data_IF_467639168239
#
_entry.id   IF_467639168239
#
_cell.length_a   1.000
_cell.length_b   1.000
_cell.length_c   1.000
_cell.angle_alpha   90.00
_cell.angle_beta   90.00
_cell.angle_gamma   90.00
#
_symmetry.space_group_name_H-M   'P 1'
#
loop_
_entity.id
_entity.type
_entity.pdbx_description
1 polymer ?
#
# COMPACT_ATOMS: atom_id res chain seq x y z
N UNK A 1 32.93 54.31 -0.44
CA UNK A 1 32.79 53.58 0.44
C UNK A 1 33.42 51.87 0.10
N UNK A 2 34.47 51.67 0.56
CA UNK A 2 34.66 49.98 -0.05
C UNK A 2 33.36 48.87 0.41
N UNK A 3 33.03 47.28 0.32
CA UNK A 3 34.00 46.68 -0.63
C UNK A 3 32.72 46.23 -0.64
N UNK A 4 32.70 44.61 -1.16
CA UNK A 4 32.87 43.69 -2.35
C UNK A 4 32.19 42.86 -2.68
N UNK A 5 32.08 42.04 -3.78
CA UNK A 5 32.30 40.34 -3.80
C UNK A 5 31.05 39.79 -4.77
N UNK A 6 31.33 39.33 -6.03
CA UNK A 6 31.06 38.84 -6.79
C UNK A 6 29.87 37.33 -6.82
N UNK A 7 28.77 37.60 -7.14
CA UNK A 7 27.84 36.17 -6.88
C UNK A 7 28.62 35.91 -8.65
N UNK A 8 28.51 34.60 -9.06
CA UNK A 8 28.55 34.22 -10.38
C UNK A 8 27.09 33.91 -10.49
N UNK A 9 27.15 34.46 -11.88
CA UNK A 9 25.41 34.83 -12.35
C UNK A 9 25.49 33.15 -13.03
N UNK A 10 25.38 32.26 -12.65
CA UNK A 10 24.69 31.15 -13.41
C UNK A 10 23.52 31.37 -13.74
N UNK A 11 23.77 31.68 -15.19
CA UNK A 11 23.09 31.94 -16.39
C UNK A 11 21.90 30.51 -16.70
N UNK A 12 21.09 29.86 -15.50
CA UNK A 12 20.73 28.54 -16.03
C UNK A 12 19.35 29.29 -17.19
N UNK A 13 19.64 28.66 -18.38
CA UNK A 13 18.91 28.78 -19.32
C UNK A 13 17.25 28.52 -19.34
N UNK A 14 16.35 29.13 -19.15
CA UNK A 14 15.05 28.98 -19.45
C UNK A 14 14.42 27.67 -20.07
N UNK A 15 15.49 27.39 -20.84
CA UNK A 15 15.06 26.01 -21.61
C UNK A 15 15.59 24.62 -21.43
N UNK A 16 16.35 24.55 -20.34
CA UNK A 16 17.49 23.21 -20.42
C UNK A 16 16.53 22.32 -18.98
N UNK A 17 15.44 22.34 -18.39
CA UNK A 17 14.78 21.43 -17.47
C UNK A 17 13.31 21.52 -19.09
N UNK A 18 13.52 20.75 -19.45
CA UNK A 18 11.92 19.26 -19.63
C UNK A 18 12.39 18.05 -19.29
N UNK A 19 11.16 17.97 -18.18
CA UNK A 19 11.25 16.50 -17.83
C UNK A 19 11.26 15.23 -18.44
N UNK A 20 12.78 15.10 -18.74
CA UNK A 20 13.18 14.14 -19.71
C UNK A 20 12.75 12.84 -19.48
N UNK A 21 12.40 12.27 -18.78
CA UNK A 21 12.12 11.10 -17.76
C UNK A 21 10.48 11.50 -17.06
N UNK A 22 9.73 10.77 -17.99
CA UNK A 22 8.69 11.08 -17.45
C UNK A 22 8.07 9.78 -16.59
N UNK A 23 6.87 9.56 -15.49
CA UNK A 23 6.61 8.49 -15.11
C UNK A 23 5.26 8.13 -16.01
N UNK A 24 5.44 6.56 -15.90
CA UNK A 24 4.38 5.53 -16.41
C UNK A 24 3.44 5.59 -15.32
N UNK A 25 1.86 5.40 -15.44
CA UNK A 25 1.25 4.94 -14.08
C UNK A 25 1.43 3.43 -14.36
N UNK A 26 1.42 3.03 -13.18
CA UNK A 26 1.92 1.70 -12.81
C UNK A 26 0.99 0.70 -12.81
N UNK A 27 0.93 -0.87 -13.67
CA UNK A 27 0.24 -1.81 -13.59
C UNK A 27 0.68 -2.50 -12.59
N UNK A 28 -0.01 -2.76 -11.36
CA UNK A 28 1.03 -3.45 -10.55
C UNK A 28 -0.28 -5.23 -10.62
N UNK A 29 0.39 -6.08 -10.44
CA UNK A 29 -0.27 -7.48 -10.69
C UNK A 29 -0.44 -8.14 -9.31
N UNK A 30 -1.71 -8.45 -8.87
CA UNK A 30 -2.20 -9.16 -7.92
C UNK A 30 -1.23 -10.48 -7.94
N UNK A 31 -0.76 -9.73 -6.40
CA UNK A 31 -0.17 -11.77 -5.79
C UNK A 31 -0.95 -12.18 -5.32
N UNK A 32 -1.69 -13.47 -5.68
CA UNK A 32 -2.62 -14.15 -4.92
C UNK A 32 -2.33 -14.14 -3.33
N UNK A 33 -2.55 -13.91 -2.09
CA UNK A 33 -1.80 -13.73 -1.16
C UNK A 33 -2.05 -15.71 -1.02
N UNK A 34 -0.75 -16.01 -0.95
CA UNK A 34 -1.06 -17.46 -0.41
C UNK A 34 -1.56 -17.76 1.32
N UNK A 35 -2.88 -18.26 1.53
CA UNK A 35 -3.28 -18.24 2.74
C UNK A 35 -2.35 -18.93 3.27
N UNK A 36 -1.16 -18.51 4.52
CA UNK A 36 -0.89 -19.13 5.24
C UNK A 36 -1.76 -20.46 5.99
N UNK A 37 -1.87 -21.11 5.31
CA UNK A 37 -2.51 -22.65 6.45
C UNK A 37 -1.73 -22.52 7.81
N UNK A 38 -2.59 -22.67 8.48
CA UNK A 38 -2.62 -22.65 10.37
C UNK A 38 -2.02 -23.96 10.38
N UNK A 39 -0.55 -24.35 10.61
CA UNK A 39 0.11 -25.15 11.12
C UNK A 39 -0.09 -25.30 12.26
N UNK A 40 -1.41 -25.29 12.89
CA UNK A 40 -1.56 -25.62 14.33
C UNK A 40 -0.09 -27.00 14.92
N UNK A 41 0.54 -26.80 15.30
CA UNK A 41 1.35 -27.44 16.33
C UNK A 41 0.48 -28.09 17.19
N UNK A 42 0.40 -29.28 17.19
CA UNK A 42 0.22 -30.17 18.31
C UNK A 42 -0.97 -30.58 18.85
N UNK A 43 -2.35 -30.27 17.86
CA UNK A 43 -3.70 -31.29 17.78
C UNK A 43 -3.61 -32.03 17.17
N UNK A 44 -3.68 -33.52 17.10
CA UNK A 44 -4.44 -34.28 16.30
C UNK A 44 -5.91 -34.08 16.16
N UNK A 45 -6.43 -33.95 15.20
CA UNK A 45 -7.96 -34.16 15.25
C UNK A 45 -8.43 -35.91 15.14
N UNK A 46 -8.83 -36.21 15.90
CA UNK A 46 -9.32 -37.37 15.68
C UNK A 46 -10.54 -37.53 15.60
N UNK A 47 -11.34 -37.77 14.54
CA UNK A 47 -12.88 -37.87 14.25
C UNK A 47 -13.48 -38.75 14.59
N UNK A 48 -14.57 -38.35 15.60
CA UNK A 48 -15.78 -39.08 16.38
C UNK A 48 -16.16 -40.59 14.85
N UNK A 49 -15.64 -41.97 15.53
CA UNK A 49 -16.92 -43.15 15.13
C UNK A 49 -17.97 -42.86 15.11
N UNK A 50 -18.70 -42.80 14.14
CA UNK A 50 -20.00 -43.18 13.68
C UNK A 50 -20.87 -42.54 13.25
N UNK A 51 -20.55 -42.96 11.76
CA UNK A 51 -21.99 -42.70 10.51
C UNK A 51 -21.55 -42.76 9.23
N UNK A 52 -20.91 -44.33 9.06
CA UNK A 52 -21.05 -44.31 7.10
C UNK A 52 -22.19 -44.02 6.88
N UNK A 53 -23.06 -43.02 5.28
CA UNK A 53 -23.76 -43.34 4.48
C UNK A 53 -23.30 -42.90 3.39
N UNK A 54 -22.63 -44.04 2.53
CA UNK A 54 -22.93 -44.04 1.14
C UNK A 54 -21.84 -42.94 0.21
N UNK A 55 -21.29 -43.07 -0.85
CA UNK A 55 -21.20 -43.21 -1.74
C UNK A 55 -20.08 -43.30 -2.46
N UNK A 56 -19.66 -44.39 -3.36
CA UNK A 56 -18.94 -45.27 -3.45
C UNK A 56 -17.85 -45.11 -5.04
N UNK A 57 -16.95 -45.37 -4.81
CA UNK A 57 -16.20 -45.84 -6.74
C UNK A 57 -14.86 -46.12 -6.21
N UNK A 58 -15.16 -47.33 -7.00
CA UNK A 58 -13.71 -48.50 -6.54
C UNK A 58 -12.99 -48.61 -8.07
N UNK A 59 -11.71 -49.10 -8.70
CA UNK A 59 -11.15 -50.14 -7.94
C UNK A 59 -9.59 -50.22 -7.79
N UNK A 60 -8.79 -50.91 -7.04
CA UNK A 60 -8.24 -52.12 -7.45
C UNK A 60 -7.14 -51.81 -6.60
N UNK A 61 -6.47 -53.23 -6.26
CA UNK A 61 -5.62 -54.46 -5.88
C UNK A 61 -5.56 -55.36 -4.43
N UNK A 62 -5.64 -56.70 -5.03
CA UNK A 62 -5.48 -57.82 -4.13
C UNK A 62 -4.00 -57.43 -2.91
N UNK A 63 -4.58 -57.88 -1.73
CA UNK A 63 -4.09 -59.13 -1.40
C UNK A 63 -4.27 -60.23 -0.15
N UNK A 64 -4.34 -61.53 -0.08
CA UNK A 64 -4.95 -62.32 0.81
C UNK A 64 -4.31 -62.29 2.34
N UNK A 65 -5.04 -62.31 3.19
CA UNK A 65 -4.79 -63.77 4.45
C UNK A 65 -6.38 -64.15 4.86
N UNK A 66 -6.58 -65.02 5.63
CA UNK A 66 -7.34 -65.91 6.38
C UNK A 66 -7.38 -65.77 7.86
N UNK A 67 -8.02 -65.97 8.75
CA UNK A 67 -7.88 -65.53 9.92
C UNK A 67 -9.11 -65.85 10.74
N UNK A 68 -9.19 -67.09 10.80
CA UNK A 68 -10.79 -67.54 11.42
C UNK A 68 -11.03 -67.11 13.00
N UNK A 69 -12.07 -67.27 13.52
CA UNK A 69 -12.77 -67.55 14.79
C UNK A 69 -13.06 -66.61 15.59
N UNK A 70 -14.31 -66.56 16.74
CA UNK A 70 -14.50 -66.78 18.04
C UNK A 70 -14.98 -65.48 18.44
N UNK A 71 -16.09 -65.30 18.65
CA UNK A 71 -17.13 -64.68 19.67
C UNK A 71 -17.14 -65.04 20.90
N UNK A 72 -17.42 -64.95 22.04
CA UNK A 72 -18.32 -65.22 23.40
C UNK A 72 -18.85 -64.02 23.85
N UNK A 73 -20.12 -63.47 23.88
CA UNK A 73 -21.20 -64.10 24.82
C UNK A 73 -20.94 -63.31 25.88
N UNK A 74 -22.05 -62.51 26.43
CA UNK A 74 -23.09 -62.13 27.70
C UNK A 74 -21.71 -61.57 28.91
N UNK A 75 -22.17 -60.27 29.56
CA UNK A 75 -22.51 -60.29 30.62
C UNK A 75 -23.12 -58.76 31.22
N UNK A 76 -24.41 -58.70 30.61
CA UNK A 76 -25.34 -57.84 31.86
C UNK A 76 -24.76 -58.03 33.10
N UNK A 77 -24.98 -56.71 34.39
CA UNK A 77 -25.87 -56.53 35.26
C UNK A 77 -26.70 -55.49 35.14
N UNK A 78 -27.64 -55.41 35.61
CA UNK A 78 -28.75 -54.64 35.70
C UNK A 78 -28.76 -53.61 37.33
N UNK A 79 -28.76 -52.90 37.19
CA UNK A 79 -29.09 -52.37 38.51
C UNK A 79 -29.97 -50.92 38.49
N UNK A 80 -31.41 -50.78 38.78
CA UNK A 80 -31.93 -50.04 38.82
C UNK A 80 -32.01 -49.30 39.95
N UNK A 81 -32.06 -47.76 39.95
CA UNK A 81 -32.51 -46.88 40.52
C UNK A 81 -33.16 -45.55 40.04
N UNK A 82 -34.44 -45.09 40.15
CA UNK A 82 -35.62 -44.20 39.87
C UNK A 82 -34.99 -42.83 40.52
N UNK A 83 -34.71 -41.71 39.87
CA UNK A 83 -34.23 -40.65 40.28
C UNK A 83 -35.65 -39.66 41.09
N UNK A 84 -35.52 -39.31 42.17
CA UNK A 84 -36.38 -38.79 43.16
C UNK A 84 -36.92 -37.21 42.15
N UNK A 85 -37.77 -36.59 42.32
CA UNK A 85 -38.36 -35.67 41.16
C UNK A 85 -38.17 -34.53 42.46
N UNK A 86 -37.44 -33.62 41.96
CA UNK A 86 -37.21 -32.52 42.52
C UNK A 86 -37.72 -31.04 41.72
N UNK A 87 -39.27 -30.29 42.26
CA UNK A 87 -39.53 -29.38 41.65
C UNK A 87 -38.94 -28.52 41.61
N UNK A 88 -38.73 -27.53 40.73
CA UNK A 88 -37.99 -26.14 41.08
C UNK A 88 -39.03 -24.93 41.52
N UNK A 89 -38.69 -24.66 42.97
CA UNK A 89 -38.84 -23.45 43.49
C UNK A 89 -38.53 -22.27 42.04
N UNK A 90 -39.68 -21.42 42.10
CA UNK A 90 -39.18 -20.35 41.52
C UNK A 90 -38.83 -19.04 42.07
N UNK A 91 -37.29 -19.29 42.14
CA UNK A 91 -36.01 -18.53 41.85
C UNK A 91 -36.18 -17.34 40.97
N UNK A 92 -36.81 -15.92 41.40
CA UNK A 92 -36.86 -14.76 40.71
C UNK A 92 -35.26 -14.50 39.92
N UNK A 93 -35.02 -14.86 38.50
CA UNK A 93 -33.97 -14.38 38.39
C UNK A 93 -33.66 -13.33 37.81
N UNK A 94 -33.00 -12.72 38.34
CA UNK A 94 -32.43 -10.96 37.29
C UNK A 94 -32.28 -11.44 36.22
N UNK A 95 -32.90 -10.93 35.14
CA UNK A 95 -32.10 -11.26 33.24
C UNK A 95 -30.95 -11.33 33.31
N UNK A 96 -30.64 -11.73 32.40
CA UNK A 96 -29.08 -11.58 32.17
C UNK A 96 -29.36 -9.69 31.58
N UNK A 97 -28.11 -9.78 31.91
CA UNK A 97 -27.80 -8.06 31.15
C UNK A 97 -28.34 -8.12 29.81
N UNK A 98 -29.48 -7.43 29.35
CA UNK A 98 -29.59 -7.87 27.93
C UNK A 98 -28.64 -6.79 26.68
N UNK A 99 -28.28 -7.82 26.23
CA UNK A 99 -27.40 -6.96 25.04
C UNK A 99 -27.99 -5.92 25.09
N UNK A 100 -26.98 -5.17 24.56
CA UNK A 100 -28.00 -3.68 24.05
C UNK A 100 -28.41 -3.50 22.78
N UNK A 101 -29.69 -3.69 22.93
CA UNK A 101 -30.46 -3.49 21.05
C UNK A 101 -29.70 -2.29 20.46
N UNK A 102 -30.11 -2.85 18.97
CA UNK A 102 -29.36 -1.81 17.83
C UNK A 102 -29.87 -0.36 17.94
N UNK A 103 -31.38 -0.29 18.91
CA UNK A 103 -31.99 1.39 18.72
C UNK A 103 -31.43 1.85 19.98
N UNK A 104 -30.41 1.19 20.95
CA UNK A 104 -30.16 2.15 22.05
C UNK A 104 -28.52 3.12 21.20
N UNK A 105 -28.17 2.52 20.07
CA UNK A 105 -27.29 3.16 19.73
C UNK A 105 -27.13 3.84 18.43
N UNK A 106 -28.46 4.39 17.83
CA UNK A 106 -29.27 4.92 16.69
C UNK A 106 -28.69 5.97 16.65
N UNK A 107 -28.29 6.90 17.74
CA UNK A 107 -27.68 8.59 17.91
C UNK A 107 -26.40 8.39 17.87
N UNK A 108 -25.82 7.47 17.82
CA UNK A 108 -24.39 7.92 17.78
C UNK A 108 -23.96 7.20 16.27
N UNK A 109 -22.54 8.45 16.13
CA UNK A 109 -22.17 8.82 14.69
C UNK A 109 -21.39 7.64 14.39
N UNK A 110 -21.01 6.68 15.57
CA UNK A 110 -19.96 5.39 15.30
C UNK A 110 -20.08 4.26 16.53
N UNK A 111 -20.05 3.14 15.96
CA UNK A 111 -20.41 1.87 17.45
C UNK A 111 -19.60 2.17 18.15
N UNK A 112 -20.10 2.34 20.17
CA UNK A 112 -19.22 2.23 20.86
C UNK A 112 -18.25 1.14 20.94
N UNK A 113 -17.20 1.42 22.01
CA UNK A 113 -15.93 0.31 22.16
C UNK A 113 -16.32 -0.83 22.42
N UNK A 114 -17.21 -0.52 23.99
CA UNK A 114 -18.04 -2.08 24.11
C UNK A 114 -18.38 -2.89 23.41
N UNK A 115 -18.52 -2.51 22.09
CA UNK A 115 -19.36 -3.64 21.49
C UNK A 115 -18.57 -4.69 20.52
N UNK A 116 -17.15 -3.42 20.64
CA UNK A 116 -15.56 -4.51 19.63
C UNK A 116 -15.74 -5.89 19.89
N UNK A 117 -15.94 -6.37 20.87
CA UNK A 117 -15.55 -7.37 21.31
C UNK A 117 -16.40 -8.67 21.09
N UNK A 118 -17.12 -8.40 20.78
CA UNK A 118 -18.53 -9.13 20.34
C UNK A 118 -18.52 -9.32 19.01
N UNK A 119 -18.08 -8.60 18.30
CA UNK A 119 -18.29 -8.29 16.59
C UNK A 119 -17.10 -9.64 16.43
N UNK A 120 -17.88 -10.55 15.57
CA UNK A 120 -17.15 -11.61 14.88
C UNK A 120 -15.94 -10.96 13.63
N UNK A 121 -16.85 -10.00 13.10
CA UNK A 121 -15.94 -9.46 12.02
C UNK A 121 -14.39 -9.17 12.23
N UNK A 122 -14.70 -8.62 13.35
CA UNK A 122 -13.77 -7.56 13.77
C UNK A 122 -12.14 -8.93 14.49
N UNK A 123 -12.73 -9.62 15.06
CA UNK A 123 -11.58 -10.95 15.44
C UNK A 123 -11.66 -11.90 14.28
N UNK A 124 -12.58 -12.06 13.31
CA UNK A 124 -11.93 -12.65 12.37
C UNK A 124 -11.06 -11.82 11.07
N UNK A 125 -10.98 -10.34 11.22
CA UNK A 125 -9.94 -9.30 10.25
C UNK A 125 -8.33 -9.31 11.39
N UNK A 126 -8.74 -9.79 12.63
CA UNK A 126 -7.30 -9.44 13.54
C UNK A 126 -6.23 -10.75 13.36
N UNK A 127 -7.61 -12.02 13.25
CA UNK A 127 -6.96 -13.13 12.68
C UNK A 127 -6.28 -13.44 11.70
N UNK A 128 -6.88 -13.09 10.38
CA UNK A 128 -6.71 -12.92 9.11
C UNK A 128 -5.39 -11.81 8.86
N UNK A 129 -5.15 -10.61 9.44
CA UNK A 129 -4.11 -10.10 9.16
C UNK A 129 -2.40 -10.39 10.17
N UNK A 130 -3.08 -11.32 10.94
CA UNK A 130 -2.06 -12.25 12.39
C UNK A 130 -1.58 -10.93 12.80
N UNK A 131 -2.45 -10.33 13.45
CA UNK A 131 -2.38 -9.05 13.89
C UNK A 131 -1.88 -9.63 15.70
N UNK A 132 -0.92 -8.95 16.62
CA UNK A 132 0.01 -9.38 17.97
C UNK A 132 -0.97 -9.37 18.37
N UNK A 133 -0.92 -10.47 19.95
CA UNK A 133 -1.98 -10.17 20.80
C UNK A 133 -2.13 -8.54 21.93
N UNK A 134 -1.09 -7.86 21.48
CA UNK A 134 -0.45 -6.96 21.88
C UNK A 134 -1.47 -5.59 21.54
N UNK A 135 -2.12 -5.88 19.95
CA UNK A 135 -2.89 -5.18 19.09
C UNK A 135 -4.53 -5.36 19.67
N UNK A 136 -4.96 -4.40 20.64
CA UNK A 136 -6.05 -4.87 20.98
C UNK A 136 -7.36 -4.04 19.77
N UNK A 137 -8.26 -5.42 19.70
CA UNK A 137 -9.85 -5.43 19.13
C UNK A 137 -10.21 -3.64 19.32
N UNK A 138 -10.30 -3.48 19.83
CA UNK A 138 -11.06 -2.00 20.12
C UNK A 138 -9.79 -0.97 19.51
N UNK A 139 -8.63 -0.72 19.51
CA UNK A 139 -8.04 0.05 18.30
C UNK A 139 -8.59 -0.36 16.96
N UNK A 140 -8.35 -1.55 16.73
CA UNK A 140 -9.04 -2.16 15.29
C UNK A 140 -9.99 -1.50 15.11
N UNK A 141 -11.10 -1.77 15.76
CA UNK A 141 -12.63 -0.80 15.47
C UNK A 141 -12.27 0.89 15.34
N UNK A 142 -11.06 1.20 16.13
CA UNK A 142 -11.06 2.76 15.84
C UNK A 142 -10.62 3.25 14.73
N UNK A 143 -9.38 2.33 14.29
CA UNK A 143 -9.33 1.90 12.93
C UNK A 143 -10.21 2.17 11.50
N UNK A 144 -11.50 1.29 11.43
CA UNK A 144 -12.66 1.64 11.05
C UNK A 144 -13.13 2.68 10.85
N UNK A 145 -13.51 3.21 11.79
CA UNK A 145 -14.14 4.73 12.01
C UNK A 145 -13.53 5.91 11.08
N UNK A 146 -13.65 6.21 9.88
CA UNK A 146 -13.23 7.41 9.47
C UNK A 146 -13.79 8.66 9.96
N UNK A 147 -12.73 10.18 10.01
CA UNK A 147 -13.00 11.07 9.98
C UNK A 147 -14.37 12.04 9.55
N UNK A 148 -14.57 11.41 8.85
CA UNK A 148 -16.56 11.57 7.95
C UNK A 148 -16.99 11.05 8.82
N UNK A 149 -16.95 9.98 9.21
CA UNK A 149 -18.19 9.26 9.96
C UNK A 149 -18.21 9.45 11.47
N UNK A 150 -17.27 10.07 12.41
CA UNK A 150 -17.33 10.81 13.37
C UNK A 150 -16.34 11.74 13.41
N UNK A 151 -16.71 12.98 13.78
CA UNK A 151 -16.00 14.79 13.78
C UNK A 151 -15.12 14.29 15.20
N UNK A 152 -15.65 13.24 15.96
CA UNK A 152 -14.54 13.72 17.22
C UNK A 152 -12.81 12.77 17.17
N UNK A 153 -11.82 13.84 17.56
CA UNK A 153 -10.69 12.62 17.30
C UNK A 153 -10.24 11.94 18.36
N UNK A 154 -10.80 11.32 18.85
CA UNK A 154 -10.80 10.59 20.40
C UNK A 154 -11.58 9.06 19.39
N UNK A 155 -12.71 9.08 18.73
CA UNK A 155 -13.11 8.05 18.44
C UNK A 155 -12.94 7.64 17.01
N UNK A 156 -12.75 8.49 16.40
CA UNK A 156 -11.95 8.52 14.98
C UNK A 156 -10.47 7.91 14.63
N UNK A 157 -10.29 7.57 13.31
CA UNK A 157 -9.04 6.96 12.57
C UNK A 157 -7.99 8.44 12.30
N UNK A 158 -8.17 9.34 12.09
CA UNK A 158 -7.41 10.46 11.70
C UNK A 158 -6.07 10.70 11.63
N UNK A 159 -5.74 10.62 13.00
CA UNK A 159 -4.38 10.98 13.94
C UNK A 159 -4.20 9.36 13.50
N UNK A 160 -4.83 8.09 13.71
CA UNK A 160 -3.56 7.03 13.31
C UNK A 160 -3.13 7.34 11.88
N UNK A 161 -3.88 7.45 10.95
CA UNK A 161 -3.84 7.57 9.70
C UNK A 161 -2.91 8.44 9.01
N UNK A 162 -2.49 9.72 9.88
CA UNK A 162 -1.63 10.04 9.47
C UNK A 162 -0.32 9.56 10.27
N UNK A 163 -0.06 9.10 10.98
CA UNK A 163 1.31 8.23 11.70
C UNK A 163 1.57 7.44 10.75
N UNK A 164 0.49 6.65 10.40
CA UNK A 164 1.05 5.22 9.62
C UNK A 164 1.40 5.74 8.20
N UNK A 165 0.40 6.88 7.60
CA UNK A 165 1.15 7.31 6.39
C UNK A 165 3.01 8.21 6.11
N UNK A 166 3.32 8.75 7.58
CA UNK A 166 3.68 9.01 7.32
C UNK A 166 4.85 7.54 7.44
N UNK A 167 4.83 6.50 7.99
CA UNK A 167 5.82 5.48 8.42
C UNK A 167 5.72 4.74 7.09
N UNK A 168 3.95 4.52 6.33
CA UNK A 168 4.37 3.71 5.11
C UNK A 168 5.08 4.70 4.23
N UNK A 169 5.14 5.83 3.62
CA UNK A 169 5.64 6.55 2.86
C UNK A 169 7.53 6.62 3.26
N UNK A 170 7.95 6.76 4.64
CA UNK A 170 9.04 6.70 5.23
C UNK A 170 9.74 5.28 4.30
N UNK A 171 9.42 4.18 4.76
CA UNK A 171 9.77 2.81 4.70
C UNK A 171 9.72 2.27 3.23
N UNK A 172 8.80 2.57 2.37
CA UNK A 172 8.94 2.47 0.98
C UNK A 172 9.90 3.50 0.07
N UNK A 173 9.69 4.61 0.37
CA UNK A 173 11.10 5.25 -0.47
C UNK A 173 12.66 5.31 0.65
N UNK A 174 12.49 4.61 1.15
CA UNK A 174 13.58 3.95 1.89
C UNK A 174 13.94 2.38 0.91
N UNK A 175 12.78 1.51 1.09
CA UNK A 175 13.05 0.10 0.03
C UNK A 175 13.38 0.60 -1.08
N UNK A 176 12.96 1.51 -1.88
CA UNK A 176 12.75 1.76 -3.54
C UNK A 176 14.35 2.68 -3.90
N UNK A 177 14.76 3.64 -2.66
CA UNK A 177 16.07 4.34 -3.24
C UNK A 177 17.15 3.30 -2.29
N UNK A 178 17.11 2.84 -1.49
CA UNK A 178 18.17 1.48 -1.28
C UNK A 178 18.50 0.55 -2.49
N UNK A 179 17.45 0.47 -3.37
CA UNK A 179 17.32 -1.16 -4.35
C UNK A 179 17.69 -0.39 -5.60
N UNK A 180 17.10 0.91 -5.54
CA UNK A 180 17.39 1.67 -7.06
C UNK A 180 17.82 3.15 -6.86
N UNK A 181 19.27 3.00 -6.34
CA UNK A 181 20.00 4.60 -5.82
C UNK A 181 20.00 5.29 -6.94
N UNK A 182 19.72 5.33 -8.34
CA UNK A 182 20.08 6.19 -9.46
C UNK A 182 18.51 6.18 -10.55
N UNK A 183 17.82 5.84 -9.29
CA UNK A 183 16.39 6.46 -9.68
C UNK A 183 15.82 8.10 -9.96
N UNK A 184 15.19 8.15 -11.46
CA UNK A 184 14.85 9.50 -11.30
C UNK A 184 13.62 9.94 -10.47
N UNK A 185 13.40 11.04 -9.76
CA UNK A 185 13.07 11.49 -8.85
C UNK A 185 11.38 11.31 -9.46
N UNK A 186 11.04 11.96 -10.82
CA UNK A 186 9.61 11.52 -11.20
C UNK A 186 9.13 9.98 -10.97
N UNK A 187 10.40 8.92 -11.59
CA UNK A 187 10.06 7.77 -11.33
C UNK A 187 10.08 6.90 -9.79
N UNK A 188 10.86 7.71 -8.85
CA UNK A 188 10.28 7.34 -7.39
C UNK A 188 9.31 7.72 -7.24
N UNK A 189 8.52 9.05 -7.62
CA UNK A 189 7.14 9.50 -6.74
C UNK A 189 6.03 8.13 -7.50
N UNK A 190 6.44 8.18 -8.74
CA UNK A 190 5.16 7.26 -9.34
C UNK A 190 5.52 5.50 -8.67
N UNK A 191 6.79 5.06 -8.24
CA UNK A 191 6.84 3.85 -7.39
C UNK A 191 5.96 4.05 -6.22
N UNK A 192 6.56 5.01 -5.52
CA UNK A 192 5.91 5.15 -4.07
C UNK A 192 4.52 5.03 -4.49
N UNK A 193 3.45 5.75 -5.44
CA UNK A 193 2.17 5.62 -5.49
C UNK A 193 1.78 4.75 -5.95
N UNK A 194 2.85 3.50 -6.80
CA UNK A 194 2.22 2.97 -7.24
C UNK A 194 2.61 1.42 -6.08
N UNK A 195 3.39 1.64 -4.74
CA UNK A 195 2.92 1.22 -3.84
C UNK A 195 1.80 1.15 -2.88
N UNK A 196 1.78 2.59 -1.93
CA UNK A 196 0.64 3.25 -0.87
C UNK A 196 0.05 4.15 -1.64
N UNK A 197 -0.18 4.33 -2.69
CA UNK A 197 -1.51 4.90 -3.49
C UNK A 197 -2.78 4.50 -3.04
N UNK A 198 -3.65 5.83 -3.51
CA UNK A 198 -5.52 5.83 -2.74
C UNK A 198 -5.51 4.17 -3.64
N UNK A 199 -5.48 3.48 -4.89
CA UNK A 199 -6.24 2.66 -5.41
C UNK A 199 -5.69 1.58 -4.67
N UNK A 200 -4.27 0.89 -4.62
CA UNK A 200 -3.75 0.64 -4.48
C UNK A 200 -3.90 0.01 -2.52
N UNK A 201 -3.98 1.28 -1.68
CA UNK A 201 -4.81 0.49 -0.08
C UNK A 201 -6.21 0.31 -0.74
N UNK A 202 -7.03 1.01 -1.23
CA UNK A 202 -8.48 0.00 -1.58
C UNK A 202 -8.58 -0.96 -1.83
N UNK A 203 -7.39 -1.59 -3.28
CA UNK A 203 -7.28 -2.99 -3.04
C UNK A 203 -6.83 -3.91 -2.22
N UNK A 204 -5.89 -3.43 -1.05
CA UNK A 204 -5.43 -4.14 -0.31
C UNK A 204 -6.39 -4.23 1.11
N UNK A 205 -7.54 -3.25 0.99
CA UNK A 205 -8.32 -3.17 1.64
C UNK A 205 -9.35 -4.18 2.03
N UNK A 206 -9.61 -4.56 -0.07
CA UNK A 206 -10.42 -5.64 -0.46
C UNK A 206 -10.16 -7.24 0.06
N UNK A 207 -8.72 -7.05 -0.23
CA UNK A 207 -7.98 -8.21 -0.17
C UNK A 207 -8.15 -8.45 1.46
N UNK A 208 -7.88 -7.40 2.17
CA UNK A 208 -7.97 -8.03 3.50
C UNK A 208 -9.28 -8.28 4.31
N UNK A 209 -10.28 -8.16 3.25
CA UNK A 209 -11.88 -8.65 3.41
C UNK A 209 -12.12 -7.66 4.23
N UNK A 210 -12.51 -6.02 4.09
CA UNK A 210 -12.99 -5.13 5.13
C UNK A 210 -14.35 -4.82 4.06
N UNK A 211 -15.60 -4.65 4.55
CA UNK A 211 -16.67 -4.03 3.92
C UNK A 211 -16.82 -3.16 4.14
N UNK A 212 -17.61 -2.08 3.37
CA UNK A 212 -18.02 -0.63 3.76
C UNK A 212 -19.23 -1.16 4.14
N UNK A 213 -19.47 -0.05 5.34
CA UNK A 213 -21.05 0.36 5.87
C UNK A 213 -21.51 0.79 4.90
N UNK A 214 -22.99 0.89 5.14
CA UNK A 214 -23.50 1.48 4.08
C UNK A 214 -24.11 3.05 4.21
N UNK A 215 -24.30 3.60 6.05
CA UNK A 215 -24.51 4.70 6.06
C UNK A 215 -23.60 4.43 7.61
N UNK A 216 -23.17 6.01 7.96
CA UNK A 216 -22.61 5.78 9.42
C UNK A 216 -23.47 5.89 10.30
N UNK A 217 -23.09 5.25 11.24
CA UNK A 217 -24.56 4.65 12.51
C UNK A 217 -23.86 4.04 13.61
N UNK A 218 -24.40 4.50 14.55
CA UNK A 218 -23.28 3.36 16.20
C UNK A 218 -24.08 1.66 16.47
N UNK A 219 -25.18 1.89 15.28
CA UNK A 219 -26.04 0.40 14.92
C UNK A 219 -25.30 -0.40 14.26
N UNK A 220 -24.02 0.14 13.48
CA UNK A 220 -23.36 -0.49 12.48
C UNK A 220 -22.61 -1.74 13.15
N UNK A 221 -22.36 -2.65 13.08
CA UNK A 221 -21.05 -3.54 13.30
C UNK A 221 -20.05 -3.06 13.17
N UNK A 222 -19.09 -3.00 14.48
CA UNK A 222 -17.72 -2.17 14.13
C UNK A 222 -16.87 -2.66 13.40
N UNK A 223 -16.96 -4.20 12.62
CA UNK A 223 -15.91 -4.93 11.66
C UNK A 223 -16.64 -4.20 10.51
N UNK A 224 -16.92 -2.92 10.08
CA UNK A 224 -17.35 -2.60 9.02
C UNK A 224 -16.53 -1.29 8.81
N UNK A 225 -16.00 -0.94 7.70
CA UNK A 225 -15.28 0.54 7.31
C UNK A 225 -16.57 1.26 7.46
N UNK A 226 -16.72 2.72 8.54
CA UNK A 226 -17.69 3.57 8.57
C UNK A 226 -17.14 4.67 7.96
N UNK A 227 -17.37 5.50 6.96
CA UNK A 227 -17.20 6.64 6.29
C UNK A 227 -18.75 6.81 5.82
N UNK A 228 -18.63 8.53 5.81
CA UNK A 228 -19.94 9.55 5.67
C UNK A 228 -19.53 9.53 3.47
N UNK A 229 -19.95 8.54 2.88
CA UNK A 229 -20.31 8.38 1.37
C UNK A 229 -20.22 9.60 0.52
N UNK A 230 -19.81 10.24 -0.39
CA UNK A 230 -19.83 10.64 -1.43
C UNK A 230 -21.06 10.54 -2.31
N UNK A 231 -22.42 11.15 -2.44
CA UNK A 231 -23.16 10.79 -3.72
C UNK A 231 -22.19 10.88 -4.72
N UNK A 232 -22.89 9.59 -6.22
CA UNK A 232 -22.68 9.95 -7.20
C UNK A 232 -22.67 11.06 -8.37
N UNK A 233 -21.93 11.06 -8.74
CA UNK A 233 -22.34 12.96 -9.56
C UNK A 233 -21.94 13.51 -8.95
N UNK A 234 -21.18 13.52 -7.39
CA UNK A 234 -20.86 15.06 -6.75
C UNK A 234 -19.66 15.74 -7.76
N UNK A 235 -19.01 16.52 -8.23
CA UNK A 235 -17.78 16.89 -8.75
C UNK A 235 -16.79 17.45 -7.63
N UNK A 236 -15.98 16.14 -7.66
CA UNK A 236 -14.79 16.55 -6.56
C UNK A 236 -13.78 16.87 -7.17
N UNK A 237 -13.82 17.80 -7.79
CA UNK A 237 -13.07 19.02 -8.27
C UNK A 237 -12.51 20.32 -7.84
N UNK A 238 -13.02 19.80 -6.59
CA UNK A 238 -12.78 21.43 -5.89
C UNK A 238 -11.26 21.58 -5.12
N UNK A 239 -10.46 22.53 -6.09
CA UNK A 239 -8.79 22.82 -5.06
C UNK A 239 -9.18 23.29 -3.61
N UNK A 240 -8.99 22.67 -2.83
CA UNK A 240 -8.36 22.91 -1.64
C UNK A 240 -6.89 23.79 -2.28
N UNK A 241 -6.48 24.75 -1.38
CA UNK A 241 -5.66 25.37 -1.63
C UNK A 241 -4.32 25.03 -0.99
N UNK A 242 -3.45 24.62 -2.04
CA UNK A 242 -2.15 23.56 -2.43
C UNK A 242 -1.10 24.16 -1.25
N UNK A 243 -1.44 25.91 -0.83
CA UNK A 243 -0.25 26.19 0.13
C UNK A 243 1.00 26.43 -0.79
N UNK A 244 1.03 26.42 -1.99
CA UNK A 244 2.18 26.85 -2.67
C UNK A 244 2.24 28.54 -3.17
N UNK A 245 3.49 29.10 -3.23
CA UNK A 245 3.45 30.35 -3.90
C UNK A 245 2.91 30.33 -5.25
N UNK A 246 2.29 31.43 -5.72
CA UNK A 246 1.39 31.80 -6.92
C UNK A 246 0.08 31.08 -7.24
N UNK A 247 -0.37 30.30 -6.37
CA UNK A 247 -1.48 28.99 -6.39
C UNK A 247 -2.48 29.89 -7.87
N UNK A 248 -2.58 31.33 -7.58
CA UNK A 248 -3.63 31.22 -8.48
C UNK A 248 -2.92 31.44 -9.77
N UNK A 249 -1.47 31.42 -9.96
CA UNK A 249 -1.41 30.94 -11.88
C UNK A 249 -1.19 29.69 -12.11
N UNK A 250 -2.01 28.96 -12.23
CA UNK A 250 -2.29 27.25 -12.27
C UNK A 250 -1.80 26.90 -13.68
N UNK A 251 -1.61 28.13 -14.39
CA UNK A 251 -0.90 27.40 -15.63
C UNK A 251 0.42 27.35 -16.09
N UNK A 252 1.20 27.81 -14.83
CA UNK A 252 2.81 27.91 -14.59
C UNK A 252 3.27 26.42 -14.08
N UNK A 253 4.55 26.45 -15.03
CA UNK A 253 5.37 25.23 -14.86
C UNK A 253 5.61 24.75 -13.45
N UNK A 254 5.55 23.44 -13.12
CA UNK A 254 5.95 23.32 -12.16
C UNK A 254 6.89 22.13 -11.96
N UNK A 255 8.36 22.63 -11.44
CA UNK A 255 9.85 22.10 -11.30
C UNK A 255 9.88 20.91 -10.46
N UNK A 256 10.39 19.86 -10.89
CA UNK A 256 10.92 18.62 -9.95
C UNK A 256 11.35 19.04 -8.38
N UNK A 257 12.53 19.86 -8.52
CA UNK A 257 12.76 20.39 -7.07
C UNK A 257 11.63 21.11 -6.40
N UNK A 258 10.49 21.52 -6.78
CA UNK A 258 9.58 22.01 -5.83
C UNK A 258 8.51 21.30 -5.70
N UNK A 259 8.60 20.13 -6.31
CA UNK A 259 7.32 19.49 -5.63
C UNK A 259 7.78 18.25 -4.56
N UNK A 260 8.91 18.27 -4.07
CA UNK A 260 9.64 17.43 -3.13
C UNK A 260 9.36 18.64 -1.90
N UNK A 261 9.35 19.58 -2.01
CA UNK A 261 9.15 20.43 -0.97
C UNK A 261 7.85 20.85 -0.38
N UNK A 262 6.89 21.25 -1.71
CA UNK A 262 6.03 21.83 -1.95
C UNK A 262 4.52 20.91 -1.91
N UNK A 263 5.12 20.05 -2.62
CA UNK A 263 3.51 18.77 -2.89
C UNK A 263 3.42 17.77 -1.93
N UNK A 264 2.67 17.05 -2.23
CA UNK A 264 2.66 15.52 -1.39
C UNK A 264 3.65 14.74 -1.33
N UNK A 265 3.04 13.51 -0.57
CA UNK A 265 4.20 12.54 -0.80
C UNK A 265 4.57 11.75 -1.99
N UNK A 266 3.64 12.05 -3.28
CA UNK A 266 3.53 11.66 -4.62
C UNK A 266 4.24 12.53 -5.76
N UNK A 267 4.60 13.58 -5.01
CA UNK A 267 4.50 15.00 -6.07
C UNK A 267 3.91 15.22 -6.54
N UNK A 268 1.95 15.38 -6.23
CA UNK A 268 0.58 15.51 -6.41
C UNK A 268 0.64 16.78 -5.75
N UNK A 269 -0.40 17.59 -6.06
CA UNK A 269 -0.42 19.12 -5.35
C UNK A 269 -1.48 18.54 -3.77
N UNK A 270 -1.31 19.06 -2.92
CA UNK A 270 -2.14 18.90 -2.17
C UNK A 270 -3.61 19.63 -1.97
N UNK A 271 -3.84 18.89 -1.46
CA UNK A 271 -5.65 19.68 -1.74
C UNK A 271 -6.29 19.18 -3.11
N UNK A 272 -6.04 17.90 -3.97
CA UNK A 272 -6.79 17.68 -4.76
C UNK A 272 -7.37 16.52 -4.41
N UNK A 273 -6.95 16.19 -3.01
CA UNK A 273 -8.07 14.76 -2.90
C UNK A 273 -8.48 15.42 -1.48
N UNK A 274 -8.82 15.76 -0.80
CA UNK A 274 -9.20 16.34 -0.17
C UNK A 274 -10.46 17.88 0.40
N UNK A 275 -11.48 17.61 1.02
CA UNK A 275 -12.78 18.40 1.36
C UNK A 275 -13.69 19.33 0.65
N UNK A 276 -14.57 18.14 0.99
CA UNK A 276 -16.24 19.00 0.08
C UNK A 276 -16.49 19.96 1.44
N UNK A 277 -16.65 21.27 1.02
CA UNK A 277 -17.77 21.69 1.56
C UNK A 277 -18.04 23.24 1.31
N UNK A 278 -18.84 23.83 0.15
CA UNK A 278 -19.23 25.35 -0.23
C UNK A 278 -18.91 26.65 1.10
N UNK A 279 -17.64 26.93 0.52
CA UNK A 279 -17.63 28.44 1.13
C UNK A 279 -19.21 29.55 0.45
N UNK A 280 -19.84 30.49 1.36
CA UNK A 280 -20.55 31.29 1.04
C UNK A 280 -20.14 31.99 -0.03
N UNK A 281 -20.41 33.73 -0.64
CA UNK A 281 -19.81 34.16 -1.28
C UNK A 281 -18.61 35.61 -0.33
N UNK A 282 -18.11 35.71 -0.93
CA UNK A 282 -17.10 36.97 -0.05
C UNK A 282 -18.14 37.96 0.08
N UNK A 283 -17.85 38.01 1.47
CA UNK A 283 -18.73 39.48 2.16
C UNK A 283 -18.54 39.12 3.74
N UNK A 284 -17.71 40.58 4.01
CA UNK A 284 -17.56 40.80 5.70
C UNK A 284 -16.27 40.40 6.17
N UNK A 285 -15.30 41.18 6.18
CA UNK A 285 -14.29 41.29 7.72
C UNK A 285 -15.20 41.24 8.77
N UNK A 286 -15.04 40.47 10.02
CA UNK A 286 -14.42 40.96 11.47
C UNK A 286 -13.93 39.52 11.95
N UNK A 287 -12.86 39.90 12.54
CA UNK A 287 -11.84 39.16 13.70
C UNK A 287 -12.49 38.15 14.48
N UNK A 288 -12.31 36.75 14.44
CA UNK A 288 -12.80 36.09 15.71
C UNK A 288 -12.05 34.87 15.17
N UNK A 289 -10.71 34.28 15.94
CA UNK A 289 -10.17 33.32 15.95
C UNK A 289 -10.63 32.22 16.64
N UNK A 290 -11.77 31.80 16.05
CA UNK A 290 -12.53 29.82 16.25
C UNK A 290 -12.41 29.54 15.19
N UNK A 291 -11.80 28.25 15.23
CA UNK A 291 -11.31 27.23 14.65
C UNK A 291 -13.02 26.59 13.80
N UNK A 292 -13.59 26.87 12.92
CA UNK A 292 -14.69 26.23 12.47
C UNK A 292 -14.65 24.70 12.36
N UNK A 293 -15.53 24.58 13.30
CA UNK A 293 -16.44 23.38 13.39
C UNK A 293 -16.48 23.11 12.48
N UNK A 294 -16.11 21.94 11.44
CA UNK A 294 -16.21 21.90 10.29
C UNK A 294 -16.90 20.59 10.26
N UNK A 295 -18.01 20.96 9.35
CA UNK A 295 -18.88 19.84 9.07
C UNK A 295 -18.65 18.60 8.28
N UNK A 296 -19.17 17.41 8.99
CA UNK A 296 -18.42 16.44 8.64
C UNK A 296 -18.56 16.17 6.73
N UNK A 297 -16.86 16.09 6.05
CA UNK A 297 -17.12 16.49 4.58
C UNK A 297 -17.24 14.76 4.04
N UNK A 298 -18.14 14.47 3.35
CA UNK A 298 -18.50 13.46 2.78
C UNK A 298 -16.92 12.78 2.12
N UNK A 299 -16.58 11.62 1.79
CA UNK A 299 -15.24 10.93 1.58
C UNK A 299 -15.52 10.20 0.13
N UNK A 300 -14.40 9.99 -0.50
CA UNK A 300 -14.70 8.53 -1.51
C UNK A 300 -14.20 7.32 -0.92
N UNK A 301 -14.65 6.31 -1.85
CA UNK A 301 -14.40 5.10 -0.81
C UNK A 301 -13.04 4.55 -0.63
N UNK A 302 -12.03 4.83 -2.29
CA UNK A 302 -10.37 5.18 -2.15
C UNK A 302 -10.28 5.92 -0.57
N UNK A 303 -10.40 6.70 -0.78
CA UNK A 303 -9.77 7.85 0.76
C UNK A 303 -9.89 7.40 1.93
N UNK A 304 -11.30 6.99 1.96
CA UNK A 304 -11.52 6.22 3.58
C UNK A 304 -10.56 4.92 3.89
N UNK A 305 -10.57 3.83 2.94
CA UNK A 305 -9.91 2.69 2.53
C UNK A 305 -8.59 3.06 2.72
N UNK A 306 -8.16 3.92 2.48
CA UNK A 306 -6.19 4.38 2.64
C UNK A 306 -6.16 5.17 3.98
N UNK A 307 -7.32 5.85 4.24
CA UNK A 307 -7.19 6.30 5.96
C UNK A 307 -7.06 5.03 7.10
N UNK A 308 -7.90 4.11 6.65
CA UNK A 308 -8.00 2.65 7.37
C UNK A 308 -6.70 2.19 7.27
N UNK A 309 -6.35 1.87 6.39
CA UNK A 309 -4.46 1.12 5.95
C UNK A 309 -4.18 1.79 6.86
N UNK A 310 -3.86 3.21 6.61
CA UNK A 310 -2.88 3.88 7.00
C UNK A 310 -2.82 3.62 8.78
N UNK A 311 -3.88 3.83 9.45
CA UNK A 311 -4.91 4.00 10.42
C UNK A 311 -4.17 2.39 11.32
N UNK A 312 -4.39 1.24 10.68
CA UNK A 312 -3.92 0.27 10.99
C UNK A 312 -2.22 0.11 11.08
N UNK A 313 -1.55 0.67 10.34
CA UNK A 313 0.11 1.09 10.23
C UNK A 313 0.43 1.77 11.61
N UNK A 314 -0.36 2.74 11.71
CA UNK A 314 -0.37 3.85 13.12
C UNK A 314 0.02 2.63 14.52
N UNK A 315 -1.51 2.29 14.40
CA UNK A 315 -1.91 1.42 15.58
C UNK A 315 -0.65 0.30 15.48
N UNK A 316 -0.35 0.01 14.96
CA UNK A 316 0.63 -1.73 14.73
C UNK A 316 1.53 -0.86 15.68
N UNK A 317 2.64 0.47 15.33
CA UNK A 317 3.55 1.43 15.59
C UNK A 317 3.23 1.42 17.22
N UNK A 318 2.12 1.87 17.30
CA UNK A 318 1.79 2.32 19.04
C UNK A 318 1.49 1.34 19.96
N UNK A 319 1.32 0.47 19.55
CA UNK A 319 0.75 -0.53 20.90
C UNK A 319 2.12 -1.51 20.69
N UNK A 320 2.78 -2.49 19.27
CA UNK A 320 3.23 -3.06 18.83
C UNK A 320 5.01 -3.20 18.22
N UNK A 321 4.62 -1.57 18.26
CA UNK A 321 6.70 -0.94 18.41
C UNK A 321 6.53 -1.23 16.73
N UNK A 322 8.18 -0.59 16.68
CA UNK A 322 8.50 -0.30 15.41
C UNK A 322 8.90 -2.18 14.41
N UNK A 323 9.57 -2.85 15.32
CA UNK A 323 9.96 -4.15 14.65
C UNK A 323 8.71 -4.66 13.83
N UNK A 324 8.01 -5.06 15.16
CA UNK A 324 6.48 -5.45 14.23
C UNK A 324 5.87 -5.14 12.76
N UNK A 325 5.80 -3.43 12.84
CA UNK A 325 5.25 -2.35 12.07
C UNK A 325 6.40 -3.10 11.42
N UNK A 326 7.58 -2.74 11.16
CA UNK A 326 8.15 -3.13 9.81
C UNK A 326 7.72 -4.62 8.71
N UNK A 327 7.81 -5.32 9.87
CA UNK A 327 7.49 -6.59 9.31
C UNK A 327 5.84 -6.61 8.85
N UNK A 328 5.34 -5.92 9.25
CA UNK A 328 3.46 -5.87 8.52
C UNK A 328 3.82 -5.35 7.34
N UNK A 329 4.57 -4.25 7.39
CA UNK A 329 4.61 -3.13 5.87
C UNK A 329 5.51 -3.80 4.77
N UNK A 330 6.68 -4.72 5.09
CA UNK A 330 6.83 -6.24 4.54
C UNK A 330 6.16 -6.77 3.99
N UNK A 331 5.43 -7.42 5.10
CA UNK A 331 4.75 -8.50 4.17
C UNK A 331 3.38 -8.06 3.07
N UNK A 332 2.87 -7.00 3.74
CA UNK A 332 1.84 -6.39 2.79
C UNK A 332 1.57 -5.44 1.85
N UNK A 333 3.14 -4.76 1.94
CA UNK A 333 3.29 -3.68 0.90
C UNK A 333 3.95 -4.00 -0.17
N UNK A 334 5.57 -4.18 0.86
CA UNK A 334 6.48 -4.65 0.23
C UNK A 334 7.21 -5.92 -0.51
N UNK A 335 6.21 -6.66 -0.68
CA UNK A 335 5.93 -8.25 -0.57
C UNK A 335 5.35 -8.30 -2.16
N UNK A 336 4.64 -7.19 -2.44
CA UNK A 336 4.15 -6.94 -4.03
C UNK A 336 5.06 -6.51 -5.15
N UNK A 337 4.86 -7.24 -6.14
CA UNK A 337 5.75 -7.06 -7.18
C UNK A 337 5.52 -5.56 -8.09
N UNK A 338 6.46 -4.96 -8.12
CA UNK A 338 6.22 -4.05 -9.41
C UNK A 338 7.45 -4.30 -10.21
N UNK A 339 6.97 -3.57 -11.36
CA UNK A 339 8.02 -3.87 -12.98
C UNK A 339 8.44 -2.15 -12.79
N UNK A 340 9.69 -1.71 -12.38
CA UNK A 340 10.25 -0.67 -12.50
C UNK A 340 10.50 -0.44 -13.84
N UNK A 341 10.95 -1.00 -14.67
CA UNK A 341 10.85 -1.07 -16.24
C UNK A 341 9.81 -0.43 -16.64
N UNK A 342 8.28 -0.49 -16.64
CA UNK A 342 6.96 -0.25 -17.03
C UNK A 342 7.00 1.84 -16.95
N UNK A 343 7.67 1.87 -15.06
CA UNK A 343 7.68 3.10 -14.68
C UNK A 343 7.99 4.33 -16.07
N UNK A 344 9.33 4.17 -17.16
CA UNK A 344 9.94 5.16 -17.18
C UNK A 344 9.25 5.19 -18.98
N UNK A 345 9.17 6.62 -19.09
CA UNK A 345 8.74 7.56 -20.34
C UNK A 345 9.86 8.15 -20.54
N UNK A 346 10.88 8.07 -21.68
CA UNK A 346 11.64 9.06 -22.09
C UNK A 346 11.47 9.64 -23.10
N UNK A 347 11.73 11.24 -23.36
CA UNK A 347 11.20 12.03 -24.10
C UNK A 347 12.18 11.85 -25.65
N UNK A 348 13.52 11.41 -25.28
CA UNK A 348 15.00 12.28 -25.85
C UNK A 348 15.86 11.14 -25.60
N UNK A 349 15.87 9.95 -25.61
CA UNK A 349 17.30 8.73 -25.07
C UNK A 349 18.19 9.37 -25.62
N UNK A 350 18.03 9.54 -26.59
CA UNK A 350 19.50 9.73 -27.61
C UNK A 350 20.26 10.56 -27.25
N UNK A 351 20.13 11.55 -26.90
CA UNK A 351 20.15 12.92 -26.57
C UNK A 351 21.07 12.89 -24.49
N UNK A 352 19.83 12.01 -24.12
CA UNK A 352 19.57 11.74 -22.62
C UNK A 352 21.54 11.10 -22.48
N UNK A 353 21.04 9.94 -23.13
CA UNK A 353 22.64 8.73 -23.16
C UNK A 353 23.58 9.43 -23.77
N UNK A 354 23.70 10.43 -24.65
CA UNK A 354 25.37 11.48 -25.05
C UNK A 354 25.55 11.99 -23.69
N UNK A 355 24.52 12.93 -23.20
CA UNK A 355 25.10 13.23 -21.99
C UNK A 355 25.37 12.63 -20.31
N UNK A 356 24.91 10.85 -20.33
CA UNK A 356 25.21 10.42 -19.55
C UNK A 356 26.58 10.12 -19.85
N UNK A 357 26.96 9.39 -20.97
CA UNK A 357 28.45 9.22 -21.22
C UNK A 357 29.18 10.36 -21.08
N UNK A 358 28.87 11.87 -21.58
CA UNK A 358 29.96 12.69 -21.32
C UNK A 358 30.28 13.13 -19.93
N UNK A 359 29.10 12.79 -19.27
CA UNK A 359 29.10 13.36 -17.97
C UNK A 359 29.82 12.12 -16.51
N UNK A 360 30.14 10.86 -17.47
CA UNK A 360 30.47 10.03 -16.88
C UNK A 360 31.70 9.77 -17.63
N UNK A 361 32.41 10.58 -18.21
CA UNK A 361 33.51 10.97 -19.17
C UNK A 361 33.98 9.03 -20.07
N UNK A 362 32.76 8.54 -20.29
CA UNK A 362 32.76 7.44 -21.28
C UNK A 362 33.13 7.69 -22.45
N UNK A 363 33.36 6.93 -23.47
CA UNK A 363 33.69 7.21 -25.41
C UNK A 363 31.77 7.61 -25.74
N UNK A 364 32.01 8.57 -26.69
CA UNK A 364 30.88 8.78 -26.90
C UNK A 364 29.74 7.54 -27.79
N UNK A 365 28.41 7.63 -27.60
CA UNK A 365 28.22 6.25 -27.61
C UNK A 365 27.59 6.02 -29.24
N UNK A 366 28.21 5.48 -29.93
CA UNK A 366 28.18 4.80 -31.14
C UNK A 366 27.13 3.75 -30.92
N UNK A 367 26.27 4.08 -32.39
CA UNK A 367 25.14 2.72 -32.86
C UNK A 367 25.54 2.12 -33.65
N UNK A 368 25.62 0.72 -33.91
CA UNK A 368 26.39 -0.38 -34.55
C UNK A 368 24.90 -1.12 -35.12
N UNK A 369 24.82 -1.73 -36.16
CA UNK A 369 24.01 -2.79 -36.26
C UNK A 369 24.74 -4.05 -36.16
N UNK A 370 24.10 -4.87 -35.15
CA UNK A 370 24.43 -6.73 -35.06
C UNK A 370 23.78 -7.44 -35.80
N UNK A 371 22.26 -7.60 -36.18
CA UNK A 371 21.93 -8.24 -36.97
C UNK A 371 20.40 -7.27 -37.52
N UNK A 372 20.44 -7.77 -38.77
CA UNK A 372 19.42 -7.53 -39.58
C UNK A 372 18.77 -8.84 -40.14
N UNK A 373 16.71 -8.63 -40.88
CA UNK A 373 16.60 -9.42 -41.41
C UNK A 373 15.40 -8.67 -42.15
N UNK A 374 14.82 -9.24 -43.35
CA UNK A 374 13.91 -8.89 -43.57
C UNK A 374 13.69 -7.01 -44.34
N UNK A 375 14.54 -6.66 -44.39
CA UNK A 375 15.15 -5.20 -44.74
C UNK A 375 13.96 -4.68 -46.08
N UNK A 376 14.20 -5.62 -47.01
CA UNK A 376 12.88 -5.06 -48.01
C UNK A 376 11.54 -5.76 -47.80
N UNK A 377 11.12 -6.57 -46.44
CA UNK A 377 9.36 -6.46 -46.10
C UNK A 377 8.93 -5.66 -45.42
N UNK A 378 7.40 -6.19 -45.30
CA UNK A 378 6.65 -5.17 -44.22
C UNK A 378 7.08 -5.43 -43.00
N UNK A 379 7.38 -5.89 -42.42
CA UNK A 379 7.87 -6.26 -41.05
C UNK A 379 9.15 -6.46 -41.30
N UNK A 380 10.40 -5.80 -41.29
CA UNK A 380 11.83 -5.64 -41.00
C UNK A 380 12.08 -5.97 -39.84
N UNK A 381 13.22 -6.62 -39.19
CA UNK A 381 13.64 -6.75 -37.93
C UNK A 381 15.13 -6.06 -38.10
N UNK A 382 15.34 -4.30 -37.25
CA UNK A 382 16.82 -4.69 -36.79
C UNK A 382 17.30 -4.61 -35.49
N UNK A 383 18.49 -5.97 -35.11
CA UNK A 383 19.04 -5.46 -34.37
C UNK A 383 19.95 -4.56 -33.93
N UNK A 384 19.91 -3.43 -33.11
CA UNK A 384 21.24 -2.26 -33.17
C UNK A 384 21.56 -2.55 -32.08
N UNK A 385 23.29 -2.76 -31.58
CA UNK A 385 23.77 -1.70 -30.43
C UNK A 385 23.83 -0.59 -30.17
N UNK A 386 24.14 0.04 -28.88
CA UNK A 386 25.07 0.87 -29.26
C UNK A 386 26.22 0.65 -28.57
N UNK A 387 27.23 1.25 -28.74
CA UNK A 387 28.28 0.81 -27.87
C UNK A 387 29.32 2.55 -27.50
N UNK A 388 30.13 2.20 -26.55
CA UNK A 388 30.94 3.13 -25.91
C UNK A 388 32.33 3.14 -26.13
N UNK A 389 32.99 2.84 -27.15
CA UNK A 389 34.07 2.23 -27.24
C UNK A 389 34.15 0.96 -27.16
N UNK A 390 34.36 0.09 -27.09
CA UNK A 390 34.39 -1.62 -26.99
C UNK A 390 32.98 -2.60 -26.36
N UNK A 391 32.58 -1.63 -24.89
CA UNK A 391 31.26 -1.86 -24.06
C UNK A 391 29.58 -1.94 -24.70
N UNK A 392 29.04 -2.38 -25.15
CA UNK A 392 27.62 -2.47 -25.34
C UNK A 392 27.13 -1.99 -23.99
N UNK A 393 26.35 -0.69 -24.12
CA UNK A 393 25.63 -0.17 -23.29
C UNK A 393 24.28 -0.83 -22.86
N UNK A 394 23.83 -0.61 -24.47
CA UNK A 394 22.35 -1.42 -24.94
C UNK A 394 22.23 -2.09 -26.03
N UNK A 395 21.08 -2.60 -26.31
CA UNK A 395 20.48 -3.48 -27.40
C UNK A 395 19.11 -3.54 -27.52
N UNK A 396 18.61 -2.93 -28.74
CA UNK A 396 17.60 -3.14 -29.06
C UNK A 396 16.83 -3.35 -30.99
N UNK A 397 15.81 -4.33 -30.68
CA UNK A 397 15.07 -4.46 -32.02
C UNK A 397 14.07 -3.87 -32.16
N UNK A 398 13.91 -3.08 -33.57
CA UNK A 398 12.87 -2.40 -34.08
C UNK A 398 12.59 -2.79 -35.74
N UNK A 399 11.36 -2.68 -35.80
CA UNK A 399 10.70 -2.22 -37.09
C UNK A 399 11.47 -1.37 -38.03
N UNK A 400 12.28 -0.11 -37.85
CA UNK A 400 13.32 0.76 -38.30
C UNK A 400 14.30 0.55 -37.80
N UNK A 401 15.53 0.94 -38.57
CA UNK A 401 16.59 1.95 -38.01
C UNK A 401 16.74 2.69 -37.12
N UNK A 402 15.68 3.15 -37.01
CA UNK A 402 15.86 4.72 -35.92
C UNK A 402 15.02 4.40 -34.86
N UNK A 403 13.51 3.18 -35.10
CA UNK A 403 13.07 2.97 -33.87
C UNK A 403 14.46 1.55 -33.24
N UNK A 404 15.20 1.12 -33.57
CA UNK A 404 15.66 0.15 -33.41
C UNK A 404 16.70 1.34 -32.47
N UNK A 405 17.25 1.46 -33.14
CA UNK A 405 18.40 2.64 -32.37
C UNK A 405 17.76 3.56 -31.13
N UNK A 406 16.75 3.84 -31.27
CA UNK A 406 16.17 4.21 -29.87
C UNK A 406 15.38 3.03 -29.02
N UNK A 407 14.97 2.45 -29.20
CA UNK A 407 15.10 1.22 -28.27
C UNK A 407 16.58 1.12 -26.97
N UNK A 408 17.71 0.51 -28.35
CA UNK A 408 18.69 0.15 -27.44
C UNK A 408 19.14 1.60 -26.52
N UNK A 409 18.95 2.71 -26.87
CA UNK A 409 19.28 3.96 -25.92
C UNK A 409 18.34 3.79 -25.09
N UNK A 410 17.30 3.47 -25.00
CA UNK A 410 16.27 3.37 -23.73
C UNK A 410 16.97 2.42 -22.74
N UNK A 411 17.10 1.22 -23.44
CA UNK A 411 17.53 -0.07 -22.80
C UNK A 411 18.73 0.31 -22.39
N UNK A 412 20.02 0.91 -22.23
CA UNK A 412 20.92 1.89 -22.12
C UNK A 412 20.66 2.41 -20.76
N UNK A 413 19.60 3.43 -21.06
CA UNK A 413 18.96 4.40 -20.02
C UNK A 413 18.86 3.37 -19.01
N UNK A 414 17.85 2.50 -18.86
CA UNK A 414 17.06 1.54 -18.39
C UNK A 414 18.06 0.95 -17.55
N UNK A 415 19.33 0.51 -17.96
CA UNK A 415 20.64 -0.34 -17.16
C UNK A 415 20.90 0.44 -16.52
N UNK A 416 21.14 1.67 -16.67
CA UNK A 416 21.89 3.11 -15.88
C UNK A 416 21.03 3.14 -14.35
N UNK A 417 19.68 3.78 -15.17
CA UNK A 417 18.78 3.74 -14.09
C UNK A 417 18.38 2.89 -12.86
N UNK A 418 18.50 1.55 -13.39
CA UNK A 418 17.85 0.49 -12.42
C UNK A 418 18.71 -0.44 -12.28
N UNK A 419 20.22 0.41 -12.24
CA UNK A 419 21.28 -0.31 -11.43
C UNK A 419 20.68 -0.63 -9.83
N UNK A 420 20.77 -1.85 -9.76
CA UNK A 420 20.61 -2.81 -8.27
C UNK A 420 21.50 -3.28 -7.29
N UNK A 421 22.47 -2.70 -5.86
CA UNK A 421 23.53 -3.83 -5.49
C UNK A 421 22.97 -4.72 -5.15
N UNK A 422 24.15 -5.44 -4.79
CA UNK A 422 23.57 -7.34 -4.21
C UNK A 422 23.15 -6.78 -2.82
N UNK A 423 24.06 -6.15 -1.76
CA UNK A 423 24.27 -5.54 -0.64
C UNK A 423 23.44 -4.57 -0.53
N UNK A 424 22.51 -4.55 0.45
CA UNK A 424 21.57 -3.21 0.50
C UNK A 424 21.28 -3.26 2.15
N UNK A 425 22.06 -2.23 2.86
CA UNK A 425 21.32 -1.84 4.44
C UNK A 425 21.04 -0.50 4.16
N UNK A 426 19.27 -1.09 4.93
CA UNK A 426 18.41 -0.16 4.77
C UNK A 426 18.50 0.86 6.60
N UNK A 427 18.65 2.02 6.10
CA UNK A 427 19.05 2.70 7.39
C UNK A 427 18.04 2.47 8.90
N UNK A 428 17.32 2.26 8.61
CA UNK A 428 15.96 1.44 9.95
C UNK A 428 16.29 0.42 9.92
N UNK A 429 17.24 -0.19 9.47
CA UNK A 429 17.66 -1.78 9.58
C UNK A 429 18.87 -1.47 10.81
N UNK A 430 19.24 -0.69 11.27
CA UNK A 430 20.40 0.02 11.87
C UNK A 430 20.19 0.95 12.94
N UNK A 431 19.18 1.56 12.82
CA UNK A 431 18.62 2.41 13.62
C UNK A 431 18.25 1.51 14.88
N UNK A 432 18.62 1.22 16.45
CA UNK A 432 18.24 0.87 17.31
C UNK A 432 19.33 0.39 17.89
N UNK A 433 19.31 -0.38 18.96
CA UNK A 433 19.93 -1.41 20.14
C UNK A 433 21.12 -2.16 19.50
N UNK A 434 20.49 -2.96 18.63
CA UNK A 434 20.80 -4.09 17.80
C UNK A 434 22.33 -4.03 17.49
N UNK A 435 23.55 -3.98 18.60
CA UNK A 435 24.57 -4.03 18.54
C UNK A 435 25.51 -4.57 17.26
N UNK A 436 25.12 -5.72 16.79
CA UNK A 436 25.29 -6.82 15.76
C UNK A 436 25.29 -5.94 14.53
N UNK A 437 24.05 -4.69 14.32
CA UNK A 437 24.51 -4.65 12.37
C UNK A 437 25.20 -3.46 12.63
N UNK A 438 26.25 -3.29 11.73
CA UNK A 438 26.92 -2.12 11.58
C UNK A 438 26.76 -1.56 9.88
N UNK A 439 26.56 -0.27 9.67
CA UNK A 439 26.07 0.24 8.65
C UNK A 439 27.08 0.23 7.85
N UNK A 440 26.40 0.18 6.69
CA UNK A 440 27.31 -0.06 5.40
C UNK A 440 26.81 0.88 4.38
N UNK A 441 27.95 1.74 4.19
CA UNK A 441 27.39 3.31 3.29
C UNK A 441 26.84 2.73 2.06
N UNK A 442 25.42 3.04 1.53
CA UNK A 442 24.84 2.85 0.45
C UNK A 442 25.36 3.91 -0.84
N UNK A 443 25.09 3.18 -1.74
CA UNK A 443 25.64 4.33 -2.70
C UNK A 443 24.89 5.32 -3.15
N UNK A 444 25.46 6.80 -3.30
CA UNK A 444 24.21 7.61 -3.65
C UNK A 444 24.81 8.39 -5.40
N UNK A 445 23.50 8.30 -6.12
CA UNK A 445 24.05 8.82 -7.11
C UNK A 445 24.27 10.56 -7.24
N UNK A 446 24.88 11.00 -8.12
CA UNK A 446 24.78 12.36 -8.32
C UNK A 446 23.42 12.92 -8.70
N UNK A 447 22.44 12.03 -8.97
CA UNK A 447 21.31 12.78 -10.21
C UNK A 447 21.08 12.09 -11.14
N UNK A 448 19.56 12.56 -11.80
CA UNK A 448 18.95 12.20 -13.01
C UNK A 448 19.93 13.12 -13.93
N UNK A 449 20.34 12.39 -15.47
CA UNK A 449 20.92 13.45 -16.47
C UNK A 449 19.90 14.25 -16.93
N UNK A 450 19.92 15.79 -17.25
CA UNK A 450 19.55 16.76 -17.13
C UNK A 450 19.55 17.57 -18.90
N UNK A 451 19.33 17.35 -19.56
CA UNK A 451 18.77 17.54 -21.21
C UNK A 451 18.38 18.91 -21.35
#
# INVERSE_FOLDING_TARGET
MNLPGSGILVRVSRSAEMDHVIAETATMRLVKMAVLAFQLAGCEYQPPVGDQTCLGYLPRVADSSQGTLHAPSSLQPQSSQRPIGFSPSSSSGRPPPSSPSPDDFAHLPSPPYNVARDSPRLAALHARLSLPTRFPVETLQRCLVDASADPSPDFNNASLALLGGDLLAYHVAEHVLCRYPRLPMAVLFAAQYAYVGPAVLSQLRQEWGVELAAAPGGEVDPGLLVALRVEPGTDLSRRVGTGRPNEEKHNWRRGMPSRIVYDDEFGDLKGRAASLVKSPPPGGSDGASTLPVSEPTPVTVEEASTSFVRAVVGAMYLHCGRISTLRFIYNHVLSRALDFSSLFSFTSPRRDLVRLCDREDFDPPVARLISETGRHSRHPVFVVGIYSGRDKLGEGAGGSLNEARTRAAVAALKGWYLYSPMEVTVPSSVEGSDKDKKWIPNYVDPGEVIV
#
